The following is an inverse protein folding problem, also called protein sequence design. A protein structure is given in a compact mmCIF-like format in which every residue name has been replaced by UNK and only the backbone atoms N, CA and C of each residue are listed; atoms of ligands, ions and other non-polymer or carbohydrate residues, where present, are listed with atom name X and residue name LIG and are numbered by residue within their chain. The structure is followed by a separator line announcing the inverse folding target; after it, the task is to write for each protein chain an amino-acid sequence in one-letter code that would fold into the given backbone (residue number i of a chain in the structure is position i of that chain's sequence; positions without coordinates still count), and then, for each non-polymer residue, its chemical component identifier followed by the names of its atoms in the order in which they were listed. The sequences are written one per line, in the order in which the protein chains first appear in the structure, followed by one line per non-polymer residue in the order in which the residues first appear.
data_IF_036111384021
#
_entry.id   IF_036111384021
#
_cell.length_a   1.000
_cell.length_b   1.000
_cell.length_c   1.000
_cell.angle_alpha   90.00
_cell.angle_beta   90.00
_cell.angle_gamma   90.00
#
_symmetry.space_group_name_H-M   'P 1'
#
loop_
_entity.id
_entity.type
_entity.pdbx_description
1 polymer ?
#
# COMPACT_ATOMS: atom_id res chain seq x y z
N UNK A 1 16.88 19.23 6.36
CA UNK A 1 16.74 18.26 6.07
C UNK A 1 15.44 18.05 4.71
N UNK A 2 16.10 17.87 3.37
CA UNK A 2 14.86 17.33 2.84
C UNK A 2 13.88 16.44 3.06
N UNK A 3 14.36 15.30 3.83
CA UNK A 3 14.12 13.87 4.04
C UNK A 3 13.32 14.64 5.38
N UNK A 4 13.27 15.59 5.75
CA UNK A 4 12.41 15.90 6.97
C UNK A 4 11.04 16.64 6.45
N UNK A 5 11.20 16.65 5.56
CA UNK A 5 9.72 17.54 4.83
C UNK A 5 8.79 16.92 4.74
N UNK A 6 7.50 17.45 5.18
CA UNK A 6 6.10 16.86 5.20
C UNK A 6 5.26 16.33 4.44
N UNK A 7 5.15 15.34 3.89
CA UNK A 7 4.68 15.18 2.27
C UNK A 7 3.87 14.12 2.70
N UNK A 8 2.81 14.02 1.74
CA UNK A 8 2.02 12.89 1.61
C UNK A 8 1.31 12.46 0.06
N UNK A 9 1.24 11.34 0.12
CA UNK A 9 1.44 10.19 -1.34
C UNK A 9 0.09 9.28 -0.67
N UNK A 10 -0.95 9.28 -2.07
CA UNK A 10 -2.13 8.30 -2.28
C UNK A 10 -1.57 7.21 -3.27
N UNK A 11 -1.72 6.02 -2.38
CA UNK A 11 -1.92 4.77 -3.05
C UNK A 11 -2.96 3.85 -3.58
N UNK A 12 -3.14 3.51 -4.18
CA UNK A 12 -4.75 2.64 -4.96
C UNK A 12 -4.34 1.20 -4.70
N UNK A 13 -5.20 0.22 -4.98
CA UNK A 13 -5.65 -1.28 -4.78
C UNK A 13 -3.99 -1.86 -5.67
N UNK A 14 -4.25 -1.35 -6.79
CA UNK A 14 -2.71 -1.73 -8.01
C UNK A 14 -1.60 -1.35 -6.99
N UNK A 15 -1.42 -0.60 -6.71
CA UNK A 15 0.29 -0.61 -5.79
C UNK A 15 0.29 -1.42 -5.03
N UNK A 16 -1.12 -1.34 -3.90
CA UNK A 16 -1.12 -2.55 -2.74
C UNK A 16 -0.86 -4.25 -3.01
N UNK A 17 -1.62 -4.03 -4.36
CA UNK A 17 -1.01 -5.85 -4.75
C UNK A 17 0.27 -6.03 -4.97
N UNK A 18 0.76 -4.61 -5.86
CA UNK A 18 2.04 -4.96 -6.15
C UNK A 18 2.91 -5.20 -4.86
N UNK A 19 2.93 -4.51 -3.74
CA UNK A 19 3.79 -4.38 -2.51
C UNK A 19 3.72 -5.77 -2.05
N UNK A 20 2.33 -5.81 -1.72
CA UNK A 20 1.65 -7.88 -1.10
C UNK A 20 2.87 -9.01 -2.26
N UNK A 21 2.60 -8.68 -3.34
CA UNK A 21 3.20 -10.01 -3.88
C UNK A 21 4.60 -9.92 -3.83
N UNK A 22 5.36 -8.89 -3.77
CA UNK A 22 6.72 -8.84 -3.54
C UNK A 22 6.83 -9.51 -2.23
N UNK A 23 6.23 -8.58 -1.00
CA UNK A 23 7.01 -9.56 0.59
C UNK A 23 5.75 -11.23 0.27
N UNK A 24 5.15 -11.23 -0.06
CA UNK A 24 4.76 -12.99 -0.17
C UNK A 24 5.97 -13.71 -0.83
N UNK A 25 6.22 -13.10 -2.11
CA UNK A 25 7.36 -13.77 -2.61
C UNK A 25 8.42 -13.96 -2.01
N UNK A 26 9.06 -12.93 -1.44
CA UNK A 26 10.04 -12.78 -0.35
C UNK A 26 9.74 -13.66 0.56
N UNK A 27 9.04 -14.00 1.22
CA UNK A 27 8.47 -14.89 2.16
C UNK A 27 8.44 -16.35 2.05
N UNK A 28 8.51 -16.90 0.61
CA UNK A 28 8.18 -17.99 0.00
C UNK A 28 6.89 -18.85 0.20
N UNK A 29 5.68 -17.69 0.40
CA UNK A 29 4.45 -17.37 0.28
C UNK A 29 3.79 -18.16 -1.00
N UNK A 30 4.49 -17.29 -2.17
CA UNK A 30 4.42 -17.84 -3.45
C UNK A 30 5.11 -17.61 -3.98
N UNK A 31 5.15 -18.60 -5.16
CA UNK A 31 6.40 -18.91 -6.28
C UNK A 31 6.19 -17.46 -6.84
N UNK A 32 7.56 -17.51 -7.95
CA UNK A 32 7.94 -16.31 -8.67
C UNK A 32 6.95 -15.96 -9.79
N UNK A 33 6.21 -16.81 -9.85
CA UNK A 33 4.97 -16.45 -11.12
C UNK A 33 3.76 -16.15 -10.88
N UNK A 34 3.69 -16.28 -9.41
CA UNK A 34 2.33 -16.01 -9.17
C UNK A 34 2.16 -15.06 -8.13
N UNK A 35 1.25 -14.10 -8.04
CA UNK A 35 1.26 -12.79 -7.91
C UNK A 35 -0.23 -12.36 -6.95
N UNK A 36 -0.46 -11.90 -6.21
CA UNK A 36 -1.64 -10.84 -6.04
C UNK A 36 -2.53 -10.12 -6.96
N UNK A 37 -3.82 -10.47 -6.99
CA UNK A 37 -5.23 -10.30 -7.48
C UNK A 37 -5.53 -9.12 -7.24
N UNK A 38 -5.85 -7.86 -7.75
CA UNK A 38 -6.33 -6.84 -7.22
C UNK A 38 -7.78 -7.38 -6.60
N UNK A 39 -8.36 -8.52 -7.31
CA UNK A 39 -9.77 -8.94 -6.80
C UNK A 39 -9.65 -9.69 -5.94
N UNK A 40 -8.24 -10.08 -5.31
CA UNK A 40 -8.21 -10.41 -3.80
C UNK A 40 -8.49 -9.61 -2.74
N UNK A 41 -8.08 -8.54 -3.28
CA UNK A 41 -7.98 -6.95 -2.13
C UNK A 41 -8.90 -6.64 -2.52
N UNK A 42 -9.71 -6.87 -3.35
CA UNK A 42 -11.14 -5.99 -2.95
C UNK A 42 -12.07 -5.74 -2.03
N UNK A 43 -12.20 -7.58 -0.98
CA UNK A 43 -13.01 -7.32 -0.25
C UNK A 43 -12.32 -6.48 1.24
N UNK A 44 -11.09 -6.75 1.33
CA UNK A 44 -10.67 -6.32 2.30
C UNK A 44 -10.15 -4.64 1.93
N UNK A 45 -10.26 -4.04 0.86
CA UNK A 45 -9.92 -2.66 0.87
C UNK A 45 -11.45 -1.74 0.17
N UNK A 46 -12.44 -2.47 0.76
CA UNK A 46 -13.52 -1.91 0.18
C UNK A 46 -13.95 -0.32 1.38
N UNK A 47 -13.92 -0.86 2.17
CA UNK A 47 -13.93 0.22 3.27
C UNK A 47 -13.08 1.61 2.93
N UNK A 48 -11.92 1.26 2.32
CA UNK A 48 -10.96 2.53 2.02
C UNK A 48 -11.30 3.24 0.91
N UNK A 49 -12.56 2.60 -0.04
CA UNK A 49 -12.65 3.03 -1.31
C UNK A 49 -11.52 2.83 -2.26
N UNK A 50 -10.73 2.19 -1.96
CA UNK A 50 -9.41 1.21 -2.85
C UNK A 50 -8.08 1.78 -2.75
N UNK A 51 -8.11 2.79 -1.82
CA UNK A 51 -6.90 3.75 -1.60
C UNK A 51 -6.23 3.91 -0.35
N UNK A 52 -5.22 4.00 -0.06
CA UNK A 52 -4.44 4.87 1.32
C UNK A 52 -3.71 5.59 1.23
N UNK A 53 -3.62 6.51 1.52
CA UNK A 53 -3.05 7.83 1.87
C UNK A 53 -1.98 7.73 3.05
N UNK A 54 -1.01 7.89 2.50
CA UNK A 54 0.54 7.80 3.68
C UNK A 54 1.16 9.17 3.58
N UNK A 55 1.20 9.38 4.91
CA UNK A 55 1.55 11.14 5.38
C UNK A 55 2.49 11.09 6.14
N UNK A 56 3.62 11.22 5.87
CA UNK A 56 5.02 11.70 6.57
C UNK A 56 4.70 13.27 7.43
N UNK A 57 4.79 13.61 8.65
CA UNK A 57 4.88 14.59 9.16
C UNK A 57 5.40 14.80 10.16
N UNK A 58 6.36 15.51 10.20
CA UNK A 58 7.12 16.01 12.19
C UNK A 58 8.04 14.54 12.36
N UNK A 59 8.76 14.34 10.78
CA UNK A 59 9.58 12.88 11.16
C UNK A 59 8.69 11.80 11.46
N UNK A 60 6.99 11.25 11.70
CA UNK A 60 6.56 10.36 11.69
C UNK A 60 5.57 9.70 10.44
N UNK A 61 5.45 8.69 10.08
CA UNK A 61 4.20 8.19 9.40
C UNK A 61 3.37 8.41 9.97
N UNK A 62 2.13 8.14 9.18
CA UNK A 62 0.79 8.45 9.58
C UNK A 62 0.06 7.62 8.51
N UNK A 63 -0.77 6.42 8.58
CA UNK A 63 -1.24 5.88 7.69
C UNK A 63 -2.56 6.28 7.41
N UNK A 64 -3.44 6.36 6.64
CA UNK A 64 -4.73 6.17 7.02
C UNK A 64 -5.38 5.89 5.74
N UNK A 65 -7.12 5.67 5.95
CA UNK A 65 -7.77 4.95 4.42
C UNK A 65 -8.80 5.78 3.60
N UNK A 66 -8.42 5.68 2.83
CA UNK A 66 -8.90 6.48 1.86
C UNK A 66 -7.93 7.34 1.33
N UNK A 67 -8.48 8.12 -0.04
CA UNK A 67 -7.93 9.25 -0.92
C UNK A 67 -7.88 10.30 0.09
N UNK A 68 -7.49 11.10 -0.33
CA UNK A 68 -7.37 12.64 0.20
C UNK A 68 -8.31 13.29 -0.88
#
# INVERSE_FOLDING_TARGET
MPDQEDRKITIDIFDIAYILTDVLQARGFLAPHEHVSVYDLEPAMEDCGYYLTIERKDGKIKIRRGAE
#
